data_IF_689243779483
#
_entry.id   IF_689243779483
#
_cell.length_a   1.000
_cell.length_b   1.000
_cell.length_c   1.000
_cell.angle_alpha   90.00
_cell.angle_beta   90.00
_cell.angle_gamma   90.00
#
_symmetry.space_group_name_H-M   'P 1'
#
loop_
_entity.id
_entity.type
_entity.pdbx_description
1 polymer ?
#
# COMPACT_ATOMS: atom_id res chain seq x y z
N UNK A 1 13.21 -5.20 -26.68
CA UNK A 1 13.75 -6.32 -25.86
C UNK A 1 13.62 -6.29 -24.34
N UNK A 2 14.20 -5.26 -24.41
CA UNK A 2 14.50 -4.74 -22.64
C UNK A 2 13.32 -4.69 -21.93
N UNK A 3 12.62 -3.85 -22.54
CA UNK A 3 11.29 -2.86 -22.55
C UNK A 3 10.44 -4.30 -21.96
N UNK A 4 10.36 -5.51 -22.87
CA UNK A 4 9.53 -6.18 -22.70
C UNK A 4 9.45 -6.87 -21.83
N UNK A 5 10.54 -7.24 -20.98
CA UNK A 5 10.77 -7.54 -19.96
C UNK A 5 10.56 -6.98 -18.86
N UNK A 6 11.30 -5.70 -18.70
CA UNK A 6 10.52 -4.78 -17.63
C UNK A 6 9.33 -4.73 -17.16
N UNK A 7 8.07 -5.10 -18.65
CA UNK A 7 6.70 -5.03 -18.83
C UNK A 7 5.60 -6.22 -18.07
N UNK A 8 6.78 -7.30 -18.61
CA UNK A 8 6.35 -8.53 -18.05
C UNK A 8 6.53 -9.11 -16.73
N UNK A 9 7.78 -8.14 -16.05
CA UNK A 9 8.12 -8.28 -14.50
C UNK A 9 7.05 -7.55 -13.60
N UNK A 10 6.76 -5.88 -14.39
CA UNK A 10 5.53 -4.59 -13.92
C UNK A 10 4.21 -5.79 -13.54
N UNK A 11 3.80 -6.70 -15.00
CA UNK A 11 2.53 -7.14 -14.98
C UNK A 11 2.23 -8.15 -14.02
N UNK A 12 3.33 -8.87 -13.24
CA UNK A 12 3.55 -10.32 -13.04
C UNK A 12 3.21 -9.30 -11.25
N UNK A 13 4.41 -8.95 -11.22
CA UNK A 13 3.89 -7.59 -9.79
C UNK A 13 2.42 -7.11 -9.36
N UNK A 14 1.96 -6.54 -10.13
CA UNK A 14 0.70 -6.32 -10.24
C UNK A 14 -0.52 -7.49 -9.98
N UNK A 15 0.21 -8.85 -10.95
CA UNK A 15 -1.06 -9.81 -10.26
C UNK A 15 -0.77 -10.56 -9.15
N UNK A 16 0.35 -10.21 -8.60
CA UNK A 16 0.56 -10.45 -7.02
C UNK A 16 -0.36 -9.76 -6.10
N UNK A 17 -0.22 -8.09 -6.09
CA UNK A 17 -0.27 -7.33 -5.15
C UNK A 17 -1.98 -7.04 -5.20
N UNK A 18 -2.29 -6.73 -6.18
CA UNK A 18 -4.05 -6.69 -6.48
C UNK A 18 -4.68 -8.00 -5.50
N UNK A 19 -5.31 -9.13 -5.64
CA UNK A 19 -5.40 -9.66 -4.60
C UNK A 19 -5.25 -9.64 -2.95
N UNK A 20 -3.47 -9.05 -2.66
CA UNK A 20 -3.61 -8.61 -1.50
C UNK A 20 -4.55 -6.94 -0.86
N UNK A 21 -3.81 -6.25 -2.24
CA UNK A 21 -5.34 -4.82 -2.11
C UNK A 21 -6.31 -5.51 -1.76
N UNK A 22 -7.18 -6.00 -2.80
CA UNK A 22 -8.34 -6.23 -2.59
C UNK A 22 -9.09 -6.87 -1.40
N UNK A 23 -8.15 -7.14 -0.48
CA UNK A 23 -8.71 -7.58 0.43
C UNK A 23 -8.94 -6.92 1.93
N UNK A 24 -8.64 -5.36 1.26
CA UNK A 24 -8.41 -3.80 2.18
C UNK A 24 -9.87 -3.38 2.23
N UNK A 25 -10.04 -3.21 3.55
CA UNK A 25 -11.35 -1.93 3.71
C UNK A 25 -11.24 -1.20 3.07
N UNK A 26 -12.03 0.22 2.74
CA UNK A 26 -11.70 1.10 1.69
C UNK A 26 -10.97 2.16 2.92
N UNK A 27 -11.02 2.31 4.21
CA UNK A 27 -10.26 3.13 5.22
C UNK A 27 -8.78 1.94 5.08
N UNK A 28 -8.39 1.30 5.22
CA UNK A 28 -7.34 0.38 4.71
C UNK A 28 -6.41 0.64 3.60
N UNK A 29 -6.98 0.55 2.01
CA UNK A 29 -6.64 0.85 1.16
C UNK A 29 -6.56 2.64 0.80
N UNK A 30 -6.67 3.46 1.63
CA UNK A 30 -6.49 4.65 1.50
C UNK A 30 -5.22 5.02 2.81
N UNK A 31 -4.77 4.43 3.69
CA UNK A 31 -4.08 4.38 4.45
C UNK A 31 -2.71 3.78 3.44
N UNK A 32 -2.40 2.56 2.82
CA UNK A 32 -1.93 2.17 1.98
C UNK A 32 -1.97 2.93 0.89
N UNK A 33 -2.70 3.58 0.11
CA UNK A 33 -2.41 4.51 -1.08
C UNK A 33 -1.32 5.73 -0.47
N UNK A 34 -1.82 6.55 0.50
CA UNK A 34 -1.30 7.98 1.04
C UNK A 34 0.40 7.48 1.42
N UNK A 35 0.60 6.13 2.06
CA UNK A 35 1.99 5.72 2.37
C UNK A 35 2.94 5.38 1.15
N UNK A 36 2.24 4.78 -0.19
CA UNK A 36 2.73 4.67 -1.77
C UNK A 36 2.79 6.26 -2.21
N UNK A 37 2.28 7.09 -2.02
CA UNK A 37 1.62 8.22 -2.84
C UNK A 37 2.82 9.08 -2.94
N UNK A 38 3.75 9.30 -3.79
CA UNK A 38 4.61 10.33 -4.22
C UNK A 38 5.98 9.67 -4.40
N UNK A 39 6.65 10.39 -4.31
CA UNK A 39 8.36 9.79 -4.30
C UNK A 39 8.44 9.90 -2.97
N UNK A 40 8.43 8.47 -2.41
CA UNK A 40 8.86 7.84 -1.07
C UNK A 40 7.44 7.62 0.08
N UNK A 41 6.34 7.64 -0.51
CA UNK A 41 5.10 7.81 0.02
C UNK A 41 5.15 9.11 1.41
N UNK A 42 3.96 9.43 1.56
CA UNK A 42 3.91 10.12 2.53
C UNK A 42 3.87 9.71 3.84
N UNK A 43 4.62 10.66 4.68
CA UNK A 43 5.03 11.09 6.63
C UNK A 43 3.76 10.83 7.24
N UNK A 44 3.78 9.69 8.35
CA UNK A 44 2.99 9.45 9.18
C UNK A 44 1.52 10.76 9.69
N UNK A 45 2.75 11.71 10.16
CA UNK A 45 1.70 12.86 10.68
C UNK A 45 0.67 13.33 9.32
N UNK A 46 1.12 13.50 7.83
CA UNK A 46 0.52 13.60 6.67
C UNK A 46 -1.04 13.02 6.26
N UNK A 47 -0.33 11.44 6.53
CA UNK A 47 -1.37 10.01 6.82
C UNK A 47 -2.10 10.72 7.31
N UNK A 48 -2.48 10.98 8.52
CA UNK A 48 -3.04 11.39 9.72
C UNK A 48 -3.96 12.81 9.17
N UNK A 49 -3.45 13.34 9.20
CA UNK A 49 -4.07 14.70 8.67
C UNK A 49 -5.49 14.40 7.20
N UNK A 50 -4.55 13.87 6.07
CA UNK A 50 -5.59 13.06 5.14
C UNK A 50 -6.90 12.35 5.40
N UNK A 51 -6.46 11.09 6.21
CA UNK A 51 -7.84 10.45 6.36
C UNK A 51 -8.55 11.54 7.52
N UNK A 52 -8.39 11.98 8.85
CA UNK A 52 -9.27 13.26 9.30
C UNK A 52 -9.82 14.00 8.45
N UNK A 53 -9.25 14.60 7.60
CA UNK A 53 -9.76 15.66 6.24
C UNK A 53 -10.97 15.11 5.50
N UNK A 54 -10.70 13.25 5.65
CA UNK A 54 -11.75 12.58 4.96
C UNK A 54 -12.92 11.78 5.86
N UNK A 55 -12.84 12.36 6.88
CA UNK A 55 -13.64 11.93 8.13
C UNK A 55 -13.14 10.29 8.50
N UNK A 56 -12.09 9.74 8.32
CA UNK A 56 -11.86 8.36 8.87
C UNK A 56 -10.81 8.61 9.70
N UNK A 57 -11.63 7.85 11.31
CA UNK A 57 -11.35 8.10 12.27
C UNK A 57 -10.22 6.91 12.84
N UNK A 58 -8.70 6.85 12.80
CA UNK A 58 -8.29 5.60 12.72
C UNK A 58 -6.93 6.04 13.72
N UNK A 59 -6.71 5.94 14.98
CA UNK A 59 -5.58 5.94 15.68
C UNK A 59 -4.50 5.26 14.87
N UNK A 60 -2.98 6.18 15.09
CA UNK A 60 -2.10 6.30 14.16
C UNK A 60 -1.16 4.73 14.34
N UNK A 61 -1.35 4.08 15.82
CA UNK A 61 -0.85 3.00 15.96
C UNK A 61 -1.44 1.78 15.20
N UNK A 62 -3.00 1.90 14.68
CA UNK A 62 -3.50 1.51 14.25
C UNK A 62 -3.45 1.29 12.30
N UNK A 63 -3.24 2.42 12.15
CA UNK A 63 -2.83 2.67 10.60
C UNK A 63 -1.33 2.25 10.23
N UNK A 64 -0.38 2.45 11.35
CA UNK A 64 1.12 1.93 10.87
C UNK A 64 0.99 0.30 10.69
N UNK A 65 -0.37 -0.18 12.04
CA UNK A 65 0.06 -1.89 12.36
C UNK A 65 -0.46 -2.30 10.48
N UNK A 66 -1.81 -1.53 10.01
CA UNK A 66 -2.45 -2.49 8.96
C UNK A 66 -1.31 -2.19 7.76
N UNK A 67 -0.65 -0.39 7.68
CA UNK A 67 0.77 -0.96 6.54
C UNK A 67 1.95 -1.70 6.64
N UNK A 68 2.44 -1.74 7.95
CA UNK A 68 3.29 -2.58 7.84
C UNK A 68 3.08 -4.36 8.08
N UNK A 69 1.73 -4.39 8.43
CA UNK A 69 0.72 -5.57 8.09
C UNK A 69 0.92 -6.09 6.60
N UNK A 70 0.38 -5.00 5.21
CA UNK A 70 0.30 -5.32 4.47
C UNK A 70 1.71 -5.33 3.43
N UNK A 71 3.00 -4.52 4.12
CA UNK A 71 3.88 -4.65 3.75
C UNK A 71 4.76 -6.26 3.77
N UNK A 72 4.30 -6.25 5.18
CA UNK A 72 5.02 -7.84 5.38
C UNK A 72 3.89 -9.19 4.37
N UNK A 73 2.91 -9.33 4.33
CA UNK A 73 2.27 -10.01 3.13
C UNK A 73 2.96 -9.72 1.58
N UNK A 74 3.49 -8.64 1.38
CA UNK A 74 3.92 -8.16 -0.34
C UNK A 74 4.89 -8.64 -0.20
N UNK A 75 6.01 -8.80 0.92
CA UNK A 75 7.58 -9.09 1.06
C UNK A 75 7.33 -10.76 0.74
N UNK A 76 6.56 -11.58 1.50
CA UNK A 76 6.41 -13.10 1.45
C UNK A 76 5.60 -13.38 0.39
N UNK A 77 4.89 -12.62 -0.39
CA UNK A 77 4.32 -13.10 -1.63
C UNK A 77 5.17 -12.45 -3.03
N UNK A 78 6.26 -11.70 -2.96
CA UNK A 78 7.73 -11.09 -3.67
C UNK A 78 8.64 -12.28 -3.39
N UNK A 79 8.96 -13.09 -2.20
CA UNK A 79 10.13 -13.68 -1.68
C UNK A 79 9.41 -15.12 -2.36
N UNK A 80 9.13 -15.59 -3.07
CA UNK A 80 9.39 -17.24 -4.09
C UNK A 80 10.62 -17.30 -4.67
#
# INVERSE_FOLDING_TARGET
MEEDAELIELKRIVELLEPLFNTLTSSEKKIIELKYKGYGGYPWHRVVMELEFEGIEIPLKRAKKIYYSFKNDVAQSLDY
#
